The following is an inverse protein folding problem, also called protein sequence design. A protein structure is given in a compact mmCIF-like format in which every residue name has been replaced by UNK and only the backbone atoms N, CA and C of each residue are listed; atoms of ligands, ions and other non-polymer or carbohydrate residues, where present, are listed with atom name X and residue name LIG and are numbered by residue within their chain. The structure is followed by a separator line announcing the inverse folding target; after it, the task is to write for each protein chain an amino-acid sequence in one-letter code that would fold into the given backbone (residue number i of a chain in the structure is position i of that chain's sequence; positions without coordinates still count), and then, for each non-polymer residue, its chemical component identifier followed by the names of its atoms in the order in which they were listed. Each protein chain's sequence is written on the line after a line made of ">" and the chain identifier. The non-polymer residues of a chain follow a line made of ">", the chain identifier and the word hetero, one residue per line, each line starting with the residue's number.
data_IF_872503845940
#
_entry.id   IF_872503845940
#
_cell.length_a   1.000
_cell.length_b   1.000
_cell.length_c   1.000
_cell.angle_alpha   90.00
_cell.angle_beta   90.00
_cell.angle_gamma   90.00
#
_symmetry.space_group_name_H-M   'P 1'
#
loop_
_entity.id
_entity.type
_entity.pdbx_description
1 polymer ?
#
# COMPACT_ATOMS: atom_id res chain seq x y z
N UNK A 1 11.27 -1.31 -12.74
CA UNK A 1 9.93 -0.71 -14.04
C UNK A 1 8.99 0.16 -13.33
N UNK A 2 7.78 -0.70 -12.79
CA UNK A 2 6.80 0.10 -11.99
C UNK A 2 7.12 1.03 -10.74
N UNK A 3 8.23 0.47 -9.75
CA UNK A 3 8.76 1.29 -8.82
C UNK A 3 9.21 2.48 -9.12
N UNK A 4 9.66 2.60 -10.38
CA UNK A 4 10.67 3.93 -11.12
C UNK A 4 9.40 4.67 -11.88
N UNK A 5 7.93 4.04 -12.31
CA UNK A 5 7.37 4.85 -12.64
C UNK A 5 6.41 5.83 -11.45
N UNK A 6 5.98 4.98 -10.30
CA UNK A 6 5.44 5.69 -9.35
C UNK A 6 6.43 6.50 -8.76
N UNK A 7 8.05 6.58 -8.74
CA UNK A 7 8.70 7.45 -8.38
C UNK A 7 9.02 8.94 -9.06
N UNK A 8 8.58 8.04 -10.63
CA UNK A 8 8.75 9.79 -11.38
C UNK A 8 7.90 10.50 -11.25
N UNK A 9 6.44 9.94 -10.36
CA UNK A 9 4.83 11.20 -10.26
C UNK A 9 5.21 11.22 -8.63
N UNK A 10 6.59 11.13 -8.07
CA UNK A 10 6.85 11.80 -6.56
C UNK A 10 6.00 11.65 -5.70
N UNK A 11 5.75 9.90 -5.70
CA UNK A 11 5.44 8.72 -4.66
C UNK A 11 6.56 8.56 -4.23
N UNK A 12 6.98 8.34 -3.10
CA UNK A 12 8.07 7.96 -1.99
C UNK A 12 7.44 6.99 -1.67
N UNK A 13 8.23 5.91 -2.17
CA UNK A 13 8.30 4.04 -2.04
C UNK A 13 9.17 4.18 -0.70
N UNK A 14 8.14 2.93 0.32
CA UNK A 14 8.74 2.22 1.53
C UNK A 14 9.19 1.37 1.04
N UNK A 15 10.32 0.14 0.96
CA UNK A 15 10.44 -0.84 0.60
C UNK A 15 10.51 -2.07 1.86
N UNK A 16 9.35 -2.93 1.59
CA UNK A 16 9.50 -4.13 2.55
C UNK A 16 10.95 -5.37 2.61
N UNK A 17 11.02 -5.38 3.59
CA UNK A 17 12.38 -6.16 4.05
C UNK A 17 11.49 -7.64 3.75
N UNK A 18 12.90 -8.38 2.71
CA UNK A 18 12.49 -10.18 2.30
C UNK A 18 13.41 -10.72 3.33
N UNK A 19 12.87 -11.35 3.69
CA UNK A 19 14.14 -12.65 4.68
C UNK A 19 13.93 -14.08 3.60
N UNK A 20 15.14 -14.49 3.60
CA UNK A 20 15.29 -16.13 3.20
C UNK A 20 14.67 -16.85 4.23
N UNK A 21 14.00 -18.05 3.49
CA UNK A 21 13.00 -19.27 4.40
C UNK A 21 13.26 -20.28 3.87
N UNK A 22 13.51 -21.11 4.71
CA UNK A 22 13.45 -22.77 3.63
C UNK A 22 11.93 -23.22 3.80
N UNK A 23 11.27 -23.22 2.61
CA UNK A 23 9.92 -24.51 2.60
C UNK A 23 10.06 -25.29 1.76
N UNK A 24 8.79 -26.65 2.66
CA UNK A 24 9.02 -27.29 1.92
C UNK A 24 8.12 -27.55 1.04
N UNK A 25 8.28 -28.23 -0.43
CA UNK A 25 7.67 -28.05 -1.42
C UNK A 25 6.68 -29.59 -1.13
N UNK A 26 5.46 -29.60 -0.74
CA UNK A 26 4.75 -30.95 -1.18
C UNK A 26 4.75 -31.60 -2.31
N UNK A 27 4.46 -31.03 -3.77
CA UNK A 27 4.43 -31.22 -5.03
C UNK A 27 5.92 -32.00 -5.77
N UNK A 28 7.16 -31.44 -5.35
CA UNK A 28 8.50 -31.89 -5.66
C UNK A 28 9.47 -32.22 -3.98
N UNK A 29 9.05 -32.52 -3.25
CA UNK A 29 9.70 -33.28 -2.36
C UNK A 29 10.73 -32.66 -1.56
N UNK A 30 11.00 -31.61 -1.95
CA UNK A 30 12.46 -30.80 -2.07
C UNK A 30 12.33 -29.25 -0.89
N UNK A 31 13.14 -29.36 -0.24
CA UNK A 31 13.36 -28.23 0.78
C UNK A 31 14.03 -26.89 -0.45
N UNK A 32 12.75 -26.14 -0.81
CA UNK A 32 13.35 -24.85 -1.47
C UNK A 32 13.91 -23.91 -0.79
N UNK A 33 14.36 -22.50 -1.35
CA UNK A 33 14.51 -21.37 -0.62
C UNK A 33 13.70 -20.47 -0.91
N UNK A 34 12.87 -19.81 -0.20
CA UNK A 34 11.75 -18.65 -0.61
C UNK A 34 11.74 -17.32 0.01
N UNK A 35 11.58 -16.08 -0.84
CA UNK A 35 11.74 -15.24 0.53
C UNK A 35 10.09 -14.78 0.92
N UNK A 36 10.27 -14.18 2.15
CA UNK A 36 9.09 -13.99 2.85
C UNK A 36 9.29 -12.71 2.98
N UNK A 37 7.93 -11.58 2.49
CA UNK A 37 7.93 -10.66 2.54
C UNK A 37 8.24 -10.00 4.40
N UNK A 38 8.60 -9.70 4.84
CA UNK A 38 8.29 -8.82 6.38
C UNK A 38 8.17 -7.46 6.63
N UNK A 39 7.36 -6.80 7.61
CA UNK A 39 7.13 -5.76 8.49
C UNK A 39 6.38 -4.78 7.39
N UNK A 40 5.57 -5.45 6.28
CA UNK A 40 4.62 -3.66 5.59
C UNK A 40 4.01 -3.61 6.71
N UNK A 41 3.00 -3.99 7.16
CA UNK A 41 1.80 -3.56 7.71
C UNK A 41 2.19 -2.87 9.53
N UNK A 42 3.34 -3.82 9.66
CA UNK A 42 4.15 -2.90 10.97
C UNK A 42 4.26 -1.03 10.29
N UNK A 43 5.80 -1.21 9.26
CA UNK A 43 6.30 -0.08 8.50
C UNK A 43 4.49 0.87 8.18
N UNK A 44 3.59 0.35 7.93
CA UNK A 44 2.25 1.43 7.11
C UNK A 44 1.50 1.99 8.87
N UNK A 45 1.77 0.74 9.67
CA UNK A 45 1.02 1.41 11.38
C UNK A 45 1.94 2.50 11.96
N UNK A 46 3.42 2.51 11.82
CA UNK A 46 4.15 3.40 12.62
C UNK A 46 3.91 4.72 11.27
N UNK A 47 4.21 4.22 10.17
CA UNK A 47 4.19 5.73 9.28
C UNK A 47 2.73 6.87 9.48
N UNK A 48 1.75 5.72 9.50
CA UNK A 48 0.38 6.24 10.41
C UNK A 48 0.46 7.26 11.30
N UNK A 49 1.22 6.81 12.36
CA UNK A 49 1.64 7.62 13.43
C UNK A 49 2.64 8.80 13.57
N UNK A 50 3.65 8.67 12.92
CA UNK A 50 4.63 9.68 12.74
C UNK A 50 4.24 10.54 11.77
N UNK A 51 3.21 10.11 10.84
CA UNK A 51 2.77 11.89 9.74
C UNK A 51 1.87 12.99 11.01
N UNK A 52 1.04 11.92 11.48
CA UNK A 52 0.40 13.07 12.73
C UNK A 52 0.99 13.00 13.45
N UNK A 53 2.06 12.29 14.37
CA UNK A 53 2.81 12.89 15.57
C UNK A 53 3.65 14.43 14.86
N UNK A 54 4.10 14.36 13.73
CA UNK A 54 5.11 15.35 13.23
C UNK A 54 3.88 16.61 12.52
N UNK A 55 2.35 16.72 12.87
CA UNK A 55 1.58 17.18 12.25
C UNK A 55 1.91 17.39 10.49
N UNK A 56 2.38 16.41 9.85
CA UNK A 56 2.67 17.07 8.36
C UNK A 56 1.35 16.44 7.37
N UNK A 57 0.28 16.13 8.16
CA UNK A 57 -1.08 16.29 7.42
C UNK A 57 -2.45 16.33 8.34
N UNK A 58 -3.37 16.46 7.83
CA UNK A 58 -4.54 16.53 8.54
C UNK A 58 -5.47 15.82 8.37
N UNK A 59 -5.20 14.70 7.01
CA UNK A 59 -6.02 13.87 6.50
C UNK A 59 -5.27 12.52 5.84
N UNK A 60 -5.16 11.85 6.30
CA UNK A 60 -4.47 10.29 5.69
C UNK A 60 -5.02 9.56 4.78
N UNK A 61 -5.12 9.05 3.97
CA UNK A 61 -5.75 8.07 2.88
C UNK A 61 -5.38 6.69 2.88
N UNK A 62 -5.78 5.54 3.71
CA UNK A 62 -5.32 4.31 3.77
C UNK A 62 -5.72 3.58 3.09
N UNK A 63 -4.92 3.06 1.58
CA UNK A 63 -5.23 2.11 0.09
C UNK A 63 -5.01 0.62 0.91
N UNK A 64 -5.87 0.30 1.50
CA UNK A 64 -5.99 -1.30 2.09
C UNK A 64 -7.08 -1.50 2.36
N UNK A 65 -7.31 -3.13 2.11
CA UNK A 65 -8.27 -3.83 2.75
C UNK A 65 -8.34 -4.89 4.45
N UNK A 66 -6.89 -4.79 4.61
CA UNK A 66 -6.58 -5.32 5.39
C UNK A 66 -6.42 -4.91 6.98
N UNK A 67 -7.23 -5.95 7.76
CA UNK A 67 -7.50 -5.82 8.87
C UNK A 67 -6.50 -5.72 10.24
N UNK A 68 -5.41 -5.53 9.51
CA UNK A 68 -4.15 -5.92 10.81
C UNK A 68 -3.30 -4.81 10.94
N UNK A 69 -3.75 -3.36 10.08
CA UNK A 69 -4.48 -2.01 10.31
C UNK A 69 -4.88 -1.32 11.48
N UNK A 70 -5.66 -2.07 11.82
CA UNK A 70 -7.40 -1.37 12.26
C UNK A 70 -6.64 -1.31 13.65
N UNK A 71 -5.69 -1.94 14.73
CA UNK A 71 -4.91 -1.70 15.88
C UNK A 71 -4.36 -0.03 16.00
N UNK A 72 -3.42 0.32 14.87
CA UNK A 72 -2.78 1.07 14.46
C UNK A 72 -3.50 2.24 14.23
N UNK A 73 -4.85 2.51 13.47
CA UNK A 73 -6.55 3.26 13.25
C UNK A 73 -6.75 3.69 14.77
N UNK A 74 -6.90 2.79 15.65
CA UNK A 74 -7.56 3.04 16.75
C UNK A 74 -6.94 3.72 17.52
N UNK A 75 -5.55 3.32 17.83
CA UNK A 75 -4.49 4.48 18.56
C UNK A 75 -4.31 5.93 17.44
N UNK A 76 -4.10 6.02 16.32
CA UNK A 76 -4.27 7.45 15.60
C UNK A 76 -5.01 8.12 16.04
N UNK A 77 -6.53 7.67 15.90
CA UNK A 77 -7.87 8.36 16.68
C UNK A 77 -7.99 8.33 17.54
N UNK A 78 -7.74 8.28 18.91
CA UNK A 78 -7.44 8.18 20.24
C UNK A 78 -6.29 9.35 20.43
N UNK A 79 -5.16 9.26 19.88
CA UNK A 79 -3.84 10.40 20.05
C UNK A 79 -4.21 11.49 19.52
N UNK A 80 -4.99 11.33 18.28
CA UNK A 80 -5.23 12.58 17.55
C UNK A 80 -6.46 13.04 17.05
N UNK A 81 -7.04 13.47 17.69
CA UNK A 81 -8.73 13.47 17.67
C UNK A 81 -9.04 14.87 16.73
N UNK A 82 -7.99 15.94 15.98
CA UNK A 82 -8.43 16.95 15.25
C UNK A 82 -8.35 15.79 14.08
N UNK A 83 -7.47 14.87 13.68
CA UNK A 83 -7.35 14.15 12.72
C UNK A 83 -7.93 13.51 11.68
N UNK A 84 -7.69 13.52 10.67
CA UNK A 84 -8.94 11.99 9.64
C UNK A 84 -8.02 11.06 9.46
N UNK A 85 -8.90 9.82 9.22
CA UNK A 85 -8.50 8.91 8.40
C UNK A 85 -9.62 8.27 7.38
N UNK A 86 -9.21 8.00 6.47
CA UNK A 86 -10.53 7.91 5.23
C UNK A 86 -9.56 6.20 4.89
N UNK A 87 -10.57 5.43 4.15
CA UNK A 87 -10.31 4.03 4.12
C UNK A 87 -10.80 4.46 2.64
N UNK A 88 -9.37 4.12 1.74
CA UNK A 88 -9.81 3.60 0.18
C UNK A 88 -10.17 2.37 -0.36
N UNK A 89 -11.00 1.69 -0.24
CA UNK A 89 -10.78 0.18 -0.43
C UNK A 89 -10.32 -0.35 -2.09
N UNK A 90 -9.78 -1.38 -2.14
CA UNK A 90 -9.33 -1.42 -3.23
C UNK A 90 -10.30 -2.33 -3.70
N UNK A 91 -10.97 -2.57 -5.27
CA UNK A 91 -11.07 -3.63 -5.96
C UNK A 91 -11.76 -5.06 -5.24
N UNK A 92 -12.69 -4.98 -4.73
CA UNK A 92 -13.60 -6.50 -4.34
C UNK A 92 -12.52 -6.60 -2.88
N UNK A 93 -11.76 -5.50 -2.28
CA UNK A 93 -11.15 -5.76 -0.63
C UNK A 93 -11.90 -4.53 0.35
N UNK A 94 -12.87 -4.29 0.22
CA UNK A 94 -13.71 -3.25 1.27
C UNK A 94 -14.40 -4.58 2.15
N UNK A 95 -13.61 -3.77 3.55
CA UNK A 95 -13.95 -4.67 4.87
C UNK A 95 -14.74 -3.51 5.60
N UNK A 96 -15.87 -4.46 6.38
CA UNK A 96 -16.74 -4.12 6.86
C UNK A 96 -16.59 -3.49 8.33
N UNK A 97 -15.80 -4.11 8.82
CA UNK A 97 -14.64 -3.47 10.29
C UNK A 97 -13.87 -1.67 10.24
N UNK A 98 -13.21 -1.85 8.96
CA UNK A 98 -12.53 -1.12 8.94
C UNK A 98 -13.62 0.57 8.54
N UNK A 99 -14.26 0.19 7.95
CA UNK A 99 -15.32 0.82 7.18
C UNK A 99 -16.12 1.61 8.18
N UNK A 100 -16.39 1.04 9.45
CA UNK A 100 -17.10 1.29 10.55
C UNK A 100 -15.99 1.73 11.30
N UNK A 101 -14.41 1.53 11.62
CA UNK A 101 -13.93 2.07 12.40
C UNK A 101 -13.60 3.68 12.36
N UNK A 102 -13.55 4.40 10.98
CA UNK A 102 -13.06 5.77 10.16
C UNK A 102 -14.60 6.21 10.25
N UNK A 103 -15.73 5.18 9.79
CA UNK A 103 -16.71 5.89 9.18
C UNK A 103 -16.87 6.56 7.87
N UNK A 104 -15.54 7.08 7.13
CA UNK A 104 -15.15 7.39 6.29
C UNK A 104 -14.31 6.82 4.96
N UNK A 105 -14.96 6.32 4.26
CA UNK A 105 -14.48 5.38 3.07
C UNK A 105 -15.24 5.34 1.82
N UNK A 106 -14.06 4.87 0.70
CA UNK A 106 -14.46 5.52 -0.62
C UNK A 106 -14.05 3.96 -1.21
N UNK A 107 -14.53 3.49 -2.18
CA UNK A 107 -14.17 2.23 -2.92
C UNK A 107 -13.21 2.82 -4.45
N UNK A 108 -12.36 2.05 -4.38
CA UNK A 108 -11.41 2.05 -6.32
C UNK A 108 -12.25 0.58 -6.90
N UNK A 109 -12.48 1.25 -7.97
CA UNK A 109 -13.96 0.28 -9.04
C UNK A 109 -12.09 -0.22 -9.51
N UNK A 110 -12.71 -1.43 -10.49
CA UNK A 110 -12.12 -1.87 -11.42
C UNK A 110 -11.57 -1.04 -12.86
N UNK A 111 -13.10 -0.57 -13.20
CA UNK A 111 -13.00 0.63 -13.87
C UNK A 111 -12.56 1.62 -14.16
N UNK A 112 -12.38 2.08 -12.64
CA UNK A 112 -11.03 2.88 -12.37
C UNK A 112 -9.69 2.86 -12.28
N UNK A 113 -9.78 1.33 -11.75
CA UNK A 113 -8.10 0.70 -12.27
C UNK A 113 -7.96 1.06 -13.42
N UNK A 114 -8.93 0.71 -14.38
CA UNK A 114 -8.90 0.41 -15.72
C UNK A 114 -7.85 1.87 -16.89
N UNK A 115 -9.26 2.97 -15.78
CA UNK A 115 -9.00 4.48 -16.44
C UNK A 115 -7.62 5.03 -15.97
N UNK A 116 -7.20 4.83 -14.83
CA UNK A 116 -6.14 5.67 -14.43
C UNK A 116 -4.34 4.63 -14.83
N UNK A 117 -4.46 3.99 -15.27
CA UNK A 117 -3.00 3.37 -15.78
C UNK A 117 -2.41 4.53 -16.26
N UNK A 118 -1.11 3.85 -15.87
CA UNK A 118 0.38 5.09 -16.66
C UNK A 118 0.07 4.88 -18.46
N UNK A 119 0.61 5.82 -18.91
CA UNK A 119 0.54 5.74 -20.39
C UNK A 119 1.54 4.42 -20.81
N UNK A 120 1.50 3.96 -22.22
CA UNK A 120 2.20 3.45 -22.49
C UNK A 120 3.96 3.48 -22.80
N UNK A 121 3.96 4.73 -22.83
CA UNK A 121 5.22 5.35 -22.25
C UNK A 121 5.17 6.22 -21.70
N UNK A 122 6.27 6.46 -20.85
CA UNK A 122 5.98 7.12 -19.89
C UNK A 122 7.45 7.77 -19.32
N UNK A 123 8.07 8.91 -19.57
CA UNK A 123 9.20 10.05 -19.96
C UNK A 123 9.29 10.63 -18.28
N UNK A 124 10.66 9.85 -17.29
CA UNK A 124 10.69 10.47 -15.96
C UNK A 124 11.47 11.84 -16.05
N UNK A 125 11.59 12.27 -14.65
CA UNK A 125 11.94 13.59 -14.74
C UNK A 125 13.70 13.79 -15.46
N UNK A 126 14.29 12.47 -15.70
CA UNK A 126 15.91 12.78 -16.03
C UNK A 126 15.44 12.27 -17.74
N UNK A 127 14.29 12.59 -18.16
CA UNK A 127 14.16 12.20 -19.59
C UNK A 127 14.42 10.21 -19.97
N UNK A 128 14.52 10.02 -19.24
CA UNK A 128 14.60 8.22 -18.91
C UNK A 128 13.03 7.79 -19.81
N UNK A 129 12.92 7.14 -21.12
CA UNK A 129 11.63 6.27 -21.44
C UNK A 129 11.45 5.22 -20.92
N UNK A 130 10.44 4.85 -19.70
CA UNK A 130 9.75 4.16 -19.42
C UNK A 130 8.72 3.28 -20.34
N UNK A 131 9.00 2.02 -21.15
CA UNK A 131 7.82 1.22 -21.89
C UNK A 131 7.16 -0.01 -21.42
N UNK A 132 6.04 0.48 -21.26
CA UNK A 132 4.99 -0.81 -20.66
C UNK A 132 4.98 -2.11 -21.18
N UNK A 133 4.96 -3.10 -20.47
CA UNK A 133 5.00 -4.37 -21.01
C UNK A 133 3.70 -4.88 -21.68
N UNK A 134 4.39 -5.65 -22.74
CA UNK A 134 3.13 -6.07 -23.67
C UNK A 134 1.87 -6.55 -23.04
N UNK A 135 2.57 -7.43 -21.93
CA UNK A 135 1.95 -8.33 -21.08
C UNK A 135 1.19 -7.62 -19.94
N UNK A 136 0.52 -6.49 -19.78
CA UNK A 136 0.39 -5.89 -18.72
C UNK A 136 -0.70 -5.26 -19.04
#
# INVERSE_FOLDING_TARGET
>A
MLLRALRSTGVEEILARFKPKEIFCTHCKKIIKRHEEKESDVAMSCKLLEVFYNDECDTVVLITGDTDIAPAVRTALKLFPSKNIIFGFPYKRKNKELATLTGKYFKISKEQIVRHQFPSVLTTSSGEKLVKPSNW
#
